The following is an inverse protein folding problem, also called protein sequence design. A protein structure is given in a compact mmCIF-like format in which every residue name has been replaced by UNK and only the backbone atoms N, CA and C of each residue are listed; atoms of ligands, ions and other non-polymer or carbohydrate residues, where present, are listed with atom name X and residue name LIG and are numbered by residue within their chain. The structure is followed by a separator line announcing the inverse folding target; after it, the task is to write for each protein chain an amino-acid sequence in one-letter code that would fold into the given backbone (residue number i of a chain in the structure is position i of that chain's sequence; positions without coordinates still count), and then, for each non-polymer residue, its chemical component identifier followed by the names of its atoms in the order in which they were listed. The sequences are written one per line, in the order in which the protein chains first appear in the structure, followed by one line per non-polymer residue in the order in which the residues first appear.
data_IF_963991793917
#
_entry.id   IF_963991793917
#
_cell.length_a   1.000
_cell.length_b   1.000
_cell.length_c   1.000
_cell.angle_alpha   90.00
_cell.angle_beta   90.00
_cell.angle_gamma   90.00
#
_symmetry.space_group_name_H-M   'P 1'
#
loop_
_entity.id
_entity.type
_entity.pdbx_description
1 polymer ?
#
# COMPACT_ATOMS: atom_id res chain seq x y z
N UNK A 1 14.67 3.87 10.99
CA UNK A 1 14.04 3.58 12.17
C UNK A 1 12.36 4.77 11.88
N UNK A 2 11.68 4.19 12.65
CA UNK A 2 10.25 4.40 12.32
C UNK A 2 9.06 4.03 13.79
N UNK A 3 8.45 5.16 13.75
CA UNK A 3 7.42 4.54 15.22
C UNK A 3 6.61 3.93 14.77
N UNK A 4 6.23 2.88 16.23
CA UNK A 4 4.94 2.19 15.95
C UNK A 4 3.60 3.02 15.12
N UNK A 5 2.97 2.66 14.54
CA UNK A 5 1.33 3.09 14.29
C UNK A 5 1.06 4.10 12.99
N UNK A 6 3.03 4.27 12.48
CA UNK A 6 2.66 5.40 11.72
C UNK A 6 1.87 4.92 10.41
N UNK A 7 1.91 5.39 9.54
CA UNK A 7 0.89 5.47 8.18
C UNK A 7 2.34 5.32 7.24
N UNK A 8 2.35 4.46 6.89
CA UNK A 8 3.25 3.80 5.52
C UNK A 8 2.65 3.79 4.07
N UNK A 9 3.41 3.79 3.23
CA UNK A 9 3.26 3.05 1.93
C UNK A 9 4.41 2.59 1.10
N UNK A 10 4.38 2.22 -0.22
CA UNK A 10 5.40 1.89 -0.95
C UNK A 10 6.44 1.05 -0.17
N UNK A 11 6.31 -0.26 0.27
CA UNK A 11 6.67 -1.14 1.64
C UNK A 11 7.70 -2.26 0.60
N UNK A 12 8.97 -2.17 1.01
CA UNK A 12 9.41 -3.18 0.31
C UNK A 12 9.73 -4.66 1.40
N UNK A 13 9.78 -5.95 0.29
CA UNK A 13 9.20 -7.07 1.03
C UNK A 13 10.85 -7.83 1.20
N UNK A 14 11.84 -7.33 0.67
CA UNK A 14 13.29 -7.69 0.41
C UNK A 14 13.94 -6.71 0.88
N UNK A 15 14.89 -6.38 1.38
CA UNK A 15 15.85 -5.13 1.49
C UNK A 15 16.52 -5.20 -0.01
N UNK A 16 16.06 -3.68 -0.39
CA UNK A 16 16.76 -3.42 -1.55
C UNK A 16 15.93 -3.81 -3.26
N UNK A 17 15.24 -4.79 -2.97
CA UNK A 17 14.07 -5.12 -4.37
C UNK A 17 13.04 -3.72 -4.53
N UNK A 18 13.31 -2.56 -3.89
CA UNK A 18 12.44 -1.47 -4.30
C UNK A 18 10.73 -1.67 -3.32
N UNK A 19 10.24 -0.71 -2.93
CA UNK A 19 8.42 -1.31 -2.42
C UNK A 19 7.61 -1.45 -3.55
N UNK A 20 6.94 -2.85 -2.98
CA UNK A 20 6.31 -3.50 -3.82
C UNK A 20 4.80 -3.18 -3.30
N UNK A 21 4.86 -3.25 -1.74
CA UNK A 21 3.49 -3.28 -1.04
C UNK A 21 2.42 -1.92 -1.03
N UNK A 22 1.39 -1.83 -0.79
CA UNK A 22 0.35 -0.76 -0.71
C UNK A 22 1.25 0.72 -1.44
N UNK A 23 1.20 -0.04 -2.72
CA UNK A 23 1.18 1.03 -3.87
C UNK A 23 0.06 2.07 -4.49
N UNK A 24 -0.90 1.14 -4.19
CA UNK A 24 -2.65 1.39 -4.96
C UNK A 24 -3.03 3.11 -4.49
N UNK A 25 -3.78 3.67 -5.38
CA UNK A 25 -4.33 4.78 -4.60
C UNK A 25 -5.12 4.91 -3.28
N UNK A 26 -4.72 5.41 -2.33
CA UNK A 26 -5.12 5.85 -1.01
C UNK A 26 -4.37 4.75 -0.15
N UNK A 27 -3.53 3.80 -0.36
CA UNK A 27 -3.60 2.91 0.22
C UNK A 27 -2.47 3.37 1.64
N UNK A 28 -2.61 2.73 2.41
CA UNK A 28 -1.78 2.88 3.62
C UNK A 28 -1.82 1.11 4.72
N UNK A 29 -0.19 1.63 5.24
CA UNK A 29 0.18 -0.03 5.84
C UNK A 29 0.45 0.70 7.11
N UNK A 30 0.32 -0.16 8.18
CA UNK A 30 0.74 0.71 9.58
C UNK A 30 2.01 -0.39 10.42
N UNK A 31 3.00 -0.36 10.84
CA UNK A 31 3.74 -0.81 11.77
C UNK A 31 3.06 -1.43 13.07
N UNK A 32 2.85 -2.28 13.53
CA UNK A 32 2.04 -2.64 14.38
C UNK A 32 3.14 -3.05 15.49
N UNK A 33 4.04 -4.37 15.36
CA UNK A 33 4.96 -4.85 16.69
C UNK A 33 6.50 -4.61 15.49
N UNK A 34 6.83 -4.69 16.50
CA UNK A 34 8.86 -4.64 16.15
C UNK A 34 9.34 -5.81 17.12
N UNK A 35 10.02 -6.70 16.44
CA UNK A 35 10.67 -7.77 17.24
C UNK A 35 11.90 -8.50 16.29
N UNK A 36 13.05 -7.93 17.76
CA UNK A 36 14.41 -8.56 17.15
C UNK A 36 14.62 -7.52 15.68
N UNK A 37 15.26 -8.63 14.62
CA UNK A 37 15.31 -7.86 13.24
C UNK A 37 13.94 -8.24 11.98
N UNK A 38 12.67 -8.17 12.63
CA UNK A 38 11.48 -8.32 12.13
C UNK A 38 10.42 -7.24 12.91
N UNK A 39 9.46 -6.62 11.74
CA UNK A 39 8.78 -5.69 11.53
C UNK A 39 7.42 -6.69 11.16
N UNK A 40 6.64 -6.70 12.22
CA UNK A 40 5.17 -6.27 11.92
C UNK A 40 4.46 -5.46 11.22
N UNK A 41 3.68 -5.82 9.82
CA UNK A 41 3.24 -4.90 9.44
C UNK A 41 1.60 -5.06 9.21
N UNK A 42 0.48 -4.38 9.07
CA UNK A 42 -0.60 -4.29 8.59
C UNK A 42 -0.82 -4.04 7.57
N UNK A 43 -1.15 -4.73 6.51
CA UNK A 43 -1.18 -4.23 5.15
C UNK A 43 -2.94 -3.97 4.59
N UNK A 44 -3.22 -3.51 4.10
CA UNK A 44 -4.77 -3.46 2.98
C UNK A 44 -4.85 -4.16 2.56
N UNK A 45 -6.11 -4.87 2.27
CA UNK A 45 -7.19 -5.04 3.32
C UNK A 45 -6.73 -6.19 4.37
N UNK A 46 -6.17 -5.80 5.37
CA UNK A 46 -6.62 -6.34 6.67
C UNK A 46 -5.35 -7.12 6.76
N UNK A 47 -4.69 -7.63 5.98
CA UNK A 47 -3.85 -8.99 5.62
C UNK A 47 -2.23 -8.28 6.73
N UNK A 48 -2.05 -9.74 8.05
CA UNK A 48 -0.21 -8.68 8.42
C UNK A 48 0.68 -9.85 8.36
N UNK A 49 1.62 -8.98 7.78
CA UNK A 49 2.69 -9.79 7.36
C UNK A 49 4.12 -9.61 8.17
N UNK A 50 5.21 -10.22 8.14
CA UNK A 50 6.67 -9.97 8.96
C UNK A 50 7.23 -9.94 8.14
N UNK A 51 8.43 -8.75 7.96
CA UNK A 51 8.94 -7.90 7.34
C UNK A 51 10.35 -7.69 7.97
N UNK A 52 11.53 -7.81 7.03
CA UNK A 52 13.23 -7.24 7.78
C UNK A 52 12.40 -5.82 8.23
N UNK A 53 13.54 -5.29 9.21
CA UNK A 53 13.31 -4.36 9.77
C UNK A 53 14.12 -3.36 8.75
N UNK A 54 15.01 -3.95 8.09
CA UNK A 54 16.06 -3.25 7.08
C UNK A 54 15.12 -3.01 5.81
N UNK A 55 14.16 -3.14 5.39
CA UNK A 55 12.95 -2.86 4.56
C UNK A 55 13.13 -1.66 4.58
N UNK A 56 13.18 -0.54 3.30
CA UNK A 56 12.85 0.66 3.09
C UNK A 56 11.29 0.56 3.21
N UNK A 57 10.86 1.88 3.81
CA UNK A 57 9.03 2.37 3.60
C UNK A 57 8.60 3.74 3.83
N UNK A 58 8.22 4.30 2.89
CA UNK A 58 7.96 6.09 2.80
C UNK A 58 6.73 5.88 3.74
N UNK A 59 7.08 7.16 4.66
CA UNK A 59 6.00 8.14 5.79
C UNK A 59 4.63 8.34 4.71
N UNK A 60 3.74 7.89 5.09
CA UNK A 60 2.27 8.60 4.68
C UNK A 60 1.01 7.77 3.75
N UNK A 61 0.62 8.24 3.45
CA UNK A 61 -0.50 7.49 2.64
C UNK A 61 -0.45 8.16 0.96
N UNK A 62 -0.96 6.89 0.32
CA UNK A 62 -0.24 7.13 -1.45
C UNK A 62 -1.91 8.19 -2.09
N UNK A 63 -1.43 9.15 -2.58
CA UNK A 63 -2.48 10.22 -2.77
C UNK A 63 -3.54 9.64 -3.55
N UNK A 64 -4.81 10.70 -4.15
CA UNK A 64 -5.81 10.41 -4.92
C UNK A 64 -6.81 9.27 -4.01
N UNK A 65 -6.80 9.39 -3.12
CA UNK A 65 -7.69 8.78 -1.38
C UNK A 65 -9.24 8.52 -2.29
N UNK A 66 -9.38 9.36 -3.16
CA UNK A 66 -10.89 9.34 -3.65
C UNK A 66 -10.95 8.43 -4.75
N UNK A 67 -10.48 7.70 -4.85
CA UNK A 67 -10.29 7.14 -6.59
C UNK A 67 -11.17 5.98 -6.52
N UNK A 68 -11.79 5.43 -5.11
CA UNK A 68 -12.70 4.50 -4.90
C UNK A 68 -14.10 4.87 -5.08
N UNK A 69 -14.30 6.07 -4.81
CA UNK A 69 -15.14 6.96 -4.83
C UNK A 69 -15.92 7.49 -6.38
N UNK A 70 -14.90 7.32 -7.21
CA UNK A 70 -15.30 8.09 -8.96
C UNK A 70 -16.42 7.03 -9.68
N UNK A 71 -16.88 7.61 -10.05
CA UNK A 71 -18.27 6.95 -10.90
C UNK A 71 -17.82 7.19 -12.54
N UNK A 72 -18.15 5.81 -13.25
CA UNK A 72 -17.87 5.98 -14.28
C UNK A 72 -18.73 6.20 -15.05
N UNK A 73 -19.07 7.39 -15.31
CA UNK A 73 -20.63 8.19 -15.61
C UNK A 73 -21.42 7.51 -17.08
N UNK A 74 -20.43 7.12 -17.75
CA UNK A 74 -21.23 6.49 -18.82
C UNK A 74 -20.26 5.43 -19.49
N UNK A 75 -21.04 4.21 -20.40
CA UNK A 75 -20.65 3.26 -21.00
C UNK A 75 -19.10 3.16 -21.25
N UNK A 76 -19.08 3.97 -22.20
CA UNK A 76 -18.09 4.31 -22.99
C UNK A 76 -16.63 4.87 -22.52
N UNK A 77 -16.78 5.32 -21.22
CA UNK A 77 -15.67 5.56 -20.20
C UNK A 77 -14.73 4.72 -20.03
N UNK A 78 -15.51 3.27 -19.46
CA UNK A 78 -14.81 2.00 -19.75
C UNK A 78 -13.84 1.80 -20.64
N UNK A 79 -14.50 1.58 -21.82
CA UNK A 79 -13.33 1.77 -23.08
C UNK A 79 -12.23 2.29 -22.72
N UNK A 80 -12.70 3.50 -22.14
CA UNK A 80 -11.03 4.34 -22.22
C UNK A 80 -9.37 3.96 -21.18
N UNK A 81 -10.62 3.44 -20.37
CA UNK A 81 -9.59 2.66 -19.56
C UNK A 81 -8.87 0.88 -19.73
N UNK A 82 -9.31 0.34 -21.22
CA UNK A 82 -9.11 -0.55 -21.87
C UNK A 82 -9.69 -1.79 -21.18
N UNK A 83 -10.88 -1.44 -20.71
CA UNK A 83 -11.35 -2.51 -20.51
C UNK A 83 -13.12 -2.99 -21.44
N UNK A 84 -12.62 -4.43 -21.81
CA UNK A 84 -13.93 -4.36 -22.80
C UNK A 84 -14.86 -5.03 -21.92
N UNK A 85 -16.18 -4.78 -22.73
CA UNK A 85 -17.55 -5.26 -21.97
C UNK A 85 -17.46 -7.10 -22.16
N UNK A 86 -18.06 -7.21 -20.94
CA UNK A 86 -18.43 -9.07 -20.76
C UNK A 86 -19.43 -9.48 -21.48
#
# INVERSE_FOLDING_TARGET
NMPLGTATHNVEITPGKGGQLARAAGAVAKPVAKEGRLATLRLPPGEVRLISQFCLATIGQVGNVDANNRTTGKAGSKRWLGRRPR
#
